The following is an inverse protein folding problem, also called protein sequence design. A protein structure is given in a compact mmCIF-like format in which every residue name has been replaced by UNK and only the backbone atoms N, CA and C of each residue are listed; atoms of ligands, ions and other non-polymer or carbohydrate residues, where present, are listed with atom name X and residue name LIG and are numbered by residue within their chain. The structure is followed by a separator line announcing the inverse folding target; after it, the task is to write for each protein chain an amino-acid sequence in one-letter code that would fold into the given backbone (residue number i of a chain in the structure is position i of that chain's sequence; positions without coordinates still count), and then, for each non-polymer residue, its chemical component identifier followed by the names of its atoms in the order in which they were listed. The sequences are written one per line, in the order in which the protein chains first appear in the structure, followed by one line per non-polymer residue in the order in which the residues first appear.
data_IF_939602920615
#
_entry.id   IF_939602920615
#
_cell.length_a   1.000
_cell.length_b   1.000
_cell.length_c   1.000
_cell.angle_alpha   90.00
_cell.angle_beta   90.00
_cell.angle_gamma   90.00
#
_symmetry.space_group_name_H-M   'P 1'
#
loop_
_entity.id
_entity.type
_entity.pdbx_description
1 polymer ?
#
# COMPACT_ATOMS: atom_id res chain seq x y z
N UNK A 1 3.01 9.04 0.95
CA UNK A 1 2.42 8.41 2.15
C UNK A 1 1.00 9.31 3.01
N UNK A 2 1.51 10.42 3.67
CA UNK A 2 0.01 11.47 3.67
C UNK A 2 -1.05 11.56 2.46
N UNK A 3 -0.83 12.32 1.57
CA UNK A 3 -1.53 12.05 0.82
C UNK A 3 -2.77 10.89 0.16
N UNK A 4 -2.04 9.43 0.30
CA UNK A 4 -2.55 8.15 -0.05
C UNK A 4 -3.66 7.46 1.40
N UNK A 5 -2.86 7.99 2.31
CA UNK A 5 -3.92 7.75 4.08
C UNK A 5 -4.74 8.81 4.06
N UNK A 6 -5.24 9.98 3.64
CA UNK A 6 -5.77 10.68 3.65
C UNK A 6 -7.02 10.44 2.78
N UNK A 7 -6.86 10.10 1.83
CA UNK A 7 -7.46 9.81 0.64
C UNK A 7 -8.48 8.18 0.99
N UNK A 8 -7.75 7.54 1.79
CA UNK A 8 -8.32 6.25 2.31
C UNK A 8 -9.01 6.76 3.59
N UNK A 9 -9.68 8.12 4.15
CA UNK A 9 -10.28 8.65 4.89
C UNK A 9 -9.41 9.65 6.18
N UNK A 10 -8.14 8.86 6.59
CA UNK A 10 -6.91 9.71 7.72
C UNK A 10 -7.20 10.91 7.97
N UNK A 11 -7.34 11.09 9.12
CA UNK A 11 -7.18 12.82 9.53
C UNK A 11 -5.60 12.92 9.43
N UNK A 12 -5.16 13.55 8.81
CA UNK A 12 -3.40 13.84 8.94
C UNK A 12 -3.06 15.38 9.41
N UNK A 13 -2.07 15.01 10.68
CA UNK A 13 -1.95 16.51 11.09
C UNK A 13 -0.46 16.37 11.40
N UNK A 14 0.56 17.25 11.78
CA UNK A 14 2.18 17.46 11.98
C UNK A 14 1.58 18.08 13.08
N UNK A 15 2.32 17.60 14.50
CA UNK A 15 2.70 18.71 15.87
C UNK A 15 4.02 17.96 15.69
N UNK A 16 4.68 19.09 16.35
CA UNK A 16 6.33 19.43 16.65
C UNK A 16 7.08 17.89 15.69
N UNK A 17 7.05 17.80 14.16
CA UNK A 17 7.59 17.15 13.32
C UNK A 17 6.93 16.02 13.50
N UNK A 18 6.08 15.43 14.54
CA UNK A 18 5.44 13.81 14.11
C UNK A 18 4.52 13.80 13.11
N UNK A 19 4.36 12.71 12.51
CA UNK A 19 3.09 12.72 11.94
C UNK A 19 1.69 11.77 12.68
N UNK A 20 0.29 12.64 12.88
CA UNK A 20 -0.26 12.00 13.70
C UNK A 20 -1.09 11.55 12.62
N UNK A 21 -1.66 10.50 12.14
CA UNK A 21 -2.91 9.47 11.32
C UNK A 21 -3.93 8.92 12.18
N UNK A 22 -4.96 9.81 12.19
CA UNK A 22 -6.19 8.99 12.79
C UNK A 22 -7.24 8.85 11.69
N UNK A 23 -7.84 7.11 11.64
CA UNK A 23 -9.13 7.22 11.25
C UNK A 23 -10.05 6.31 12.22
N UNK A 24 -11.62 6.81 11.61
CA UNK A 24 -12.14 5.72 12.63
C UNK A 24 -12.48 4.42 11.87
N UNK A 25 -12.39 4.98 10.71
CA UNK A 25 -12.50 3.47 9.55
C UNK A 25 -11.68 4.12 8.41
N UNK A 26 -11.06 3.20 7.58
CA UNK A 26 -10.27 3.84 6.56
C UNK A 26 -11.29 2.91 5.79
N UNK A 27 -11.46 4.12 4.13
CA UNK A 27 -12.38 3.29 2.95
C UNK A 27 -11.50 3.67 2.01
N UNK A 28 -11.94 2.88 0.99
CA UNK A 28 -11.49 2.33 -0.36
C UNK A 28 -11.46 3.90 -1.30
N UNK A 29 -10.27 4.01 -1.80
CA UNK A 29 -10.84 5.26 -2.98
C UNK A 29 -10.21 5.40 -4.13
N UNK A 30 -9.75 6.15 -5.56
CA UNK A 30 -9.10 5.80 -6.34
C UNK A 30 -7.80 7.19 -5.97
N UNK A 31 -6.75 6.42 -6.04
CA UNK A 31 -5.55 7.14 -4.99
C UNK A 31 -4.38 7.26 -6.41
N UNK A 32 -4.12 8.34 -6.89
CA UNK A 32 -2.86 8.93 -7.50
C UNK A 32 -1.86 8.98 -6.71
N UNK A 33 -0.53 8.21 -6.98
CA UNK A 33 0.65 8.18 -5.68
C UNK A 33 1.58 8.95 -7.10
N UNK A 34 1.69 9.11 -8.25
CA UNK A 34 2.35 10.07 -9.06
C UNK A 34 2.96 11.55 -8.21
N UNK A 35 4.06 11.52 -8.71
CA UNK A 35 4.64 13.23 -8.64
C UNK A 35 5.95 13.50 -9.36
N UNK A 36 6.88 14.74 -9.21
CA UNK A 36 7.45 15.12 -9.89
C UNK A 36 8.75 14.50 -10.26
N UNK A 37 9.05 13.51 -9.14
CA UNK A 37 9.85 12.17 -9.24
C UNK A 37 9.17 10.87 -9.71
N UNK A 38 8.26 11.07 -10.43
CA UNK A 38 8.40 9.65 -10.25
C UNK A 38 7.07 8.93 -9.22
N UNK A 39 7.21 7.49 -9.75
CA UNK A 39 6.55 6.51 -7.85
C UNK A 39 7.32 6.86 -7.16
N UNK A 40 6.83 5.73 -6.11
CA UNK A 40 7.29 5.92 -4.69
C UNK A 40 6.98 4.62 -4.42
N UNK A 41 7.58 4.13 -4.04
CA UNK A 41 8.42 2.84 -3.71
C UNK A 41 7.39 2.71 -1.87
N UNK A 42 8.07 3.28 -1.02
CA UNK A 42 7.55 3.33 0.12
C UNK A 42 6.38 3.89 0.52
N UNK A 43 5.75 4.83 -0.15
CA UNK A 43 4.76 5.16 -0.58
C UNK A 43 3.18 4.42 -1.12
N UNK A 44 3.79 3.59 -1.89
CA UNK A 44 3.04 2.38 -2.55
C UNK A 44 2.56 1.76 -1.98
N UNK A 45 4.04 1.19 -1.19
CA UNK A 45 3.74 -0.18 -0.33
C UNK A 45 2.74 0.04 1.08
N UNK A 46 2.90 1.48 1.85
CA UNK A 46 2.32 2.56 2.59
C UNK A 46 0.91 2.39 3.25
N UNK A 47 0.49 2.80 1.25
CA UNK A 47 -0.76 2.70 0.94
C UNK A 47 -1.36 1.67 0.64
N UNK A 48 -0.94 0.54 0.25
CA UNK A 48 -1.06 -0.69 -0.40
C UNK A 48 -1.39 -1.55 0.97
N UNK A 49 -0.47 -1.55 2.45
CA UNK A 49 -0.77 -1.84 3.58
C UNK A 49 -2.14 -1.54 4.54
N UNK A 50 -2.31 0.02 3.93
CA UNK A 50 -3.75 0.35 4.55
C UNK A 50 -4.86 0.21 3.92
N UNK A 51 -4.58 -0.52 2.73
CA UNK A 51 -6.01 -0.19 1.90
C UNK A 51 -6.62 -2.07 2.32
N UNK A 52 -5.90 -2.88 2.70
CA UNK A 52 -6.16 -4.47 2.30
C UNK A 52 -7.04 -4.25 3.97
N UNK A 53 -7.09 -3.69 4.61
CA UNK A 53 -8.18 -3.71 5.36
C UNK A 53 -9.33 -2.03 5.45
N UNK A 54 -8.98 -1.43 4.45
CA UNK A 54 -10.07 -0.41 4.33
C UNK A 54 -11.20 -0.80 3.59
N UNK A 55 -12.05 -0.27 3.77
CA UNK A 55 -13.81 -0.58 3.60
C UNK A 55 -14.02 -0.73 2.03
N UNK A 56 -14.45 -1.39 1.09
CA UNK A 56 -14.19 -1.20 -0.56
C UNK A 56 -13.49 -1.56 -1.19
N UNK A 57 -13.40 -0.88 -2.03
CA UNK A 57 -12.77 -0.98 -3.23
C UNK A 57 -11.09 0.49 -3.47
N UNK A 58 -10.41 -0.04 -3.83
CA UNK A 58 -8.85 1.35 -3.58
C UNK A 58 -8.05 0.70 -4.86
N UNK A 59 -8.17 1.44 -5.69
CA UNK A 59 -7.19 1.54 -6.66
C UNK A 59 -6.09 2.90 -6.81
N UNK A 60 -5.13 1.89 -6.73
CA UNK A 60 -3.98 3.11 -6.28
C UNK A 60 -3.21 2.92 -8.35
N UNK A 61 -3.36 4.58 -8.61
CA UNK A 61 -2.89 4.45 -9.91
C UNK A 61 -1.39 5.23 -9.62
N UNK A 62 -0.17 5.17 -10.64
CA UNK A 62 1.04 5.42 -10.77
C UNK A 62 1.94 4.84 -9.70
N UNK A 63 1.38 3.53 -9.01
CA UNK A 63 1.92 2.36 -8.28
C UNK A 63 3.70 2.40 -8.48
N UNK A 64 4.74 2.23 -7.55
CA UNK A 64 5.65 1.45 -8.02
C UNK A 64 5.74 -0.15 -8.75
N UNK A 65 6.91 -0.27 -9.40
CA UNK A 65 6.62 -1.73 -9.65
C UNK A 65 7.73 -2.58 -9.25
N UNK A 66 8.64 -2.10 -8.41
CA UNK A 66 9.84 -2.82 -8.29
C UNK A 66 9.32 -4.34 -7.38
N UNK A 67 10.56 -5.39 -7.42
CA UNK A 67 10.27 -6.37 -7.01
C UNK A 67 10.12 -6.52 -5.55
N UNK A 68 10.37 -5.67 -4.56
CA UNK A 68 10.27 -5.52 -3.23
C UNK A 68 8.45 -4.88 -3.36
N UNK A 69 7.47 -4.24 -4.09
CA UNK A 69 6.87 -3.74 -3.81
C UNK A 69 5.53 -5.45 -3.68
N UNK A 70 6.32 -5.82 -5.36
CA UNK A 70 5.50 -6.89 -5.57
C UNK A 70 5.68 -8.33 -4.16
N UNK A 71 6.42 -8.29 -3.54
CA UNK A 71 6.98 -8.79 -2.51
C UNK A 71 6.15 -8.90 -1.19
N UNK A 72 6.01 -7.66 -0.95
CA UNK A 72 5.21 -6.63 -0.03
C UNK A 72 3.30 -7.75 -0.31
N UNK A 73 3.06 -7.40 -1.68
CA UNK A 73 1.72 -7.68 -2.12
C UNK A 73 1.41 -8.95 -1.97
N UNK A 74 2.30 -10.11 -2.80
CA UNK A 74 2.62 -11.27 -2.55
C UNK A 74 2.11 -11.51 -1.14
N UNK A 75 3.30 -10.81 -0.19
CA UNK A 75 2.96 -11.48 1.28
C UNK A 75 1.62 -11.27 1.76
N UNK A 76 1.06 -10.46 1.54
CA UNK A 76 -0.47 -9.24 2.21
C UNK A 76 -1.40 -10.76 0.71
N UNK A 77 -1.50 -10.62 0.17
CA UNK A 77 -2.12 -11.94 -1.02
C UNK A 77 -2.29 -13.32 0.15
N UNK A 78 -0.85 -14.02 0.38
CA UNK A 78 -0.72 -14.90 1.25
C UNK A 78 -1.12 -15.15 2.32
N UNK A 79 -1.64 -14.11 3.05
CA UNK A 79 -2.07 -13.37 4.43
C UNK A 79 -3.50 -13.54 4.55
N UNK A 80 -4.21 -13.11 2.96
CA UNK A 80 -5.58 -13.39 2.95
C UNK A 80 -6.16 -12.26 2.13
N UNK A 81 -5.10 -10.80 2.10
CA UNK A 81 -6.08 -9.96 1.31
C UNK A 81 -6.05 -10.09 -0.50
N UNK A 82 -6.88 -9.04 -0.50
CA UNK A 82 -6.79 -9.51 -2.46
C UNK A 82 -7.06 -8.11 -2.99
N UNK A 83 -5.82 -8.37 -3.93
CA UNK A 83 -5.01 -7.45 -4.70
C UNK A 83 -4.76 -8.01 -6.26
N UNK A 84 -5.30 -7.05 -7.03
CA UNK A 84 -4.88 -7.36 -8.40
C UNK A 84 -3.08 -6.38 -8.67
N UNK A 85 -3.31 -6.28 -9.87
CA UNK A 85 -1.96 -5.55 -10.55
C UNK A 85 -1.19 -5.19 -10.29
N UNK A 86 -0.20 -6.62 -9.32
CA UNK A 86 1.10 -6.10 -8.89
C UNK A 86 2.12 -6.45 -9.75
N UNK A 87 2.94 -5.42 -9.49
CA UNK A 87 4.13 -4.91 -10.71
C UNK A 87 3.82 -4.11 -11.82
N UNK A 88 2.48 -3.82 -12.03
CA UNK A 88 1.81 -2.75 -12.93
C UNK A 88 1.87 -0.97 -11.98
N UNK A 89 1.51 -0.23 -12.73
CA UNK A 89 1.25 1.05 -12.53
C UNK A 89 -0.09 1.31 -11.68
N UNK A 90 -0.94 0.26 -11.94
CA UNK A 90 -2.25 0.30 -11.43
C UNK A 90 -2.66 -0.86 -10.70
N UNK A 91 -2.65 -0.54 -8.87
CA UNK A 91 -3.01 -1.65 -8.38
C UNK A 91 -4.65 -1.50 -8.23
N UNK A 92 -4.96 -2.72 -8.04
CA UNK A 92 -6.40 -2.65 -7.00
C UNK A 92 -6.78 -3.64 -6.29
N UNK A 93 -6.93 -3.07 -4.48
CA UNK A 93 -7.09 -4.09 -3.70
C UNK A 93 -8.61 -3.60 -3.02
N UNK A 94 -9.21 -4.96 -3.05
CA UNK A 94 -10.53 -4.80 -2.19
C UNK A 94 -10.05 -5.25 -0.64
N UNK A 95 -11.21 -4.39 0.40
CA UNK A 95 -10.49 -4.55 1.50
C UNK A 95 -11.40 -5.84 2.22
N UNK A 96 -10.59 -6.77 2.99
CA UNK A 96 -11.21 -7.51 4.04
C UNK A 96 -11.09 -7.01 5.24
N UNK A 97 -11.90 -8.03 5.95
CA UNK A 97 -12.11 -7.39 7.52
C UNK A 97 -10.46 -7.82 8.51
N UNK A 98 -9.79 -8.73 7.94
CA UNK A 98 -8.68 -9.27 8.51
C UNK A 98 -7.80 -10.01 7.95
N UNK A 99 -6.68 -9.84 8.72
CA UNK A 99 -5.78 -10.93 7.96
C UNK A 99 -5.13 -12.09 8.69
N UNK A 100 -4.43 -13.01 8.05
CA UNK A 100 -4.27 -13.99 9.35
C UNK A 100 -2.44 -14.20 8.57
N UNK A 101 -2.28 -14.55 9.97
CA UNK A 101 -0.76 -15.07 10.57
C UNK A 101 -0.05 -16.29 9.55
N UNK A 102 1.10 -15.85 8.91
CA UNK A 102 1.60 -16.57 7.79
C UNK A 102 3.14 -16.74 8.08
N UNK A 103 3.55 -17.77 7.26
CA UNK A 103 4.82 -17.76 7.49
C UNK A 103 5.37 -17.66 6.08
N UNK A 104 6.08 -16.65 5.67
CA UNK A 104 6.64 -16.30 4.20
C UNK A 104 7.92 -15.69 4.40
N UNK A 105 8.74 -16.35 3.20
CA UNK A 105 9.82 -16.23 2.77
C UNK A 105 10.19 -14.91 2.07
N UNK A 106 10.69 -13.81 2.08
CA UNK A 106 10.87 -12.93 1.54
C UNK A 106 12.04 -13.14 0.40
N UNK A 107 11.68 -12.35 -0.93
CA UNK A 107 12.96 -12.53 -1.99
C UNK A 107 13.87 -12.03 -2.00
N UNK A 108 15.00 -12.74 -2.38
CA UNK A 108 16.77 -12.33 -2.47
C UNK A 108 16.88 -10.47 -3.02
N UNK A 109 18.03 -10.26 -2.43
CA UNK A 109 18.55 -8.65 -2.38
C UNK A 109 19.00 -8.94 -3.80
N UNK A 110 17.93 -7.88 -4.92
CA UNK A 110 18.76 -7.83 -6.29
C UNK A 110 19.85 -6.70 -5.94
N UNK A 111 20.03 -5.86 -5.01
CA UNK A 111 21.50 -5.37 -4.83
C UNK A 111 22.86 -5.94 -4.66
N UNK A 112 22.27 -6.76 -4.03
CA UNK A 112 23.63 -7.86 -3.45
C UNK A 112 24.01 -8.84 -4.87
N UNK A 113 23.28 -8.88 -5.35
CA UNK A 113 23.43 -10.01 -6.39
C UNK A 113 23.73 -9.44 -7.42
N UNK A 114 23.74 -8.33 -7.88
CA UNK A 114 24.45 -7.62 -8.97
C UNK A 114 25.75 -7.10 -9.17
#
# INVERSE_FOLDING_TARGET
HLKGLAALGADISIRQGYVHAKARELRGARIFLGGPQGSTVTGTCNVMSAAVLAKGETIIEAAACEPEVVDLGNFLQASGAHIEGLGTPTITIQGVEELRAIKYRVIPDRIEAA
#
